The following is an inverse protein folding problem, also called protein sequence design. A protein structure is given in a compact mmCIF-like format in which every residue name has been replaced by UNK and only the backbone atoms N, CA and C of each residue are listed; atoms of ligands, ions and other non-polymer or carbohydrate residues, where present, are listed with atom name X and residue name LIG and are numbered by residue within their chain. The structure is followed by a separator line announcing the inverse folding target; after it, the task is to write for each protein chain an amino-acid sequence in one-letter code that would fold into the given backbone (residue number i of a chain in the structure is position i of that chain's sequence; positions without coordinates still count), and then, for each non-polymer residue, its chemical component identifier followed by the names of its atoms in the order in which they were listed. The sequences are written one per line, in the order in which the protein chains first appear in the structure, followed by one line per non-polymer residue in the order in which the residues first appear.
data_IF_425231270503
#
_entry.id   IF_425231270503
#
_cell.length_a   1.000
_cell.length_b   1.000
_cell.length_c   1.000
_cell.angle_alpha   90.00
_cell.angle_beta   90.00
_cell.angle_gamma   90.00
#
_symmetry.space_group_name_H-M   'P 1'
#
loop_
_entity.id
_entity.type
_entity.pdbx_description
1 polymer ?
#
# COMPACT_ATOMS: atom_id res chain seq x y z
N UNK A 1 20.89 -53.65 27.97
CA UNK A 1 20.13 -53.43 26.28
C UNK A 1 19.51 -51.71 27.28
N UNK A 2 20.46 -50.72 26.49
CA UNK A 2 19.87 -49.37 27.41
C UNK A 2 18.65 -48.70 26.34
N UNK A 3 17.55 -48.26 27.39
CA UNK A 3 16.93 -47.52 26.76
C UNK A 3 17.39 -45.95 26.63
N UNK A 4 17.72 -45.78 25.86
CA UNK A 4 17.88 -44.45 24.93
C UNK A 4 16.13 -43.85 24.82
N UNK A 5 15.85 -43.27 25.54
CA UNK A 5 14.62 -42.88 25.52
C UNK A 5 14.17 -41.82 24.67
N UNK A 6 13.64 -41.87 23.68
CA UNK A 6 13.05 -41.19 22.66
C UNK A 6 12.47 -39.85 22.82
N UNK A 7 12.58 -39.68 24.38
CA UNK A 7 12.46 -37.81 24.48
C UNK A 7 14.24 -37.38 24.31
N UNK A 8 15.62 -38.32 24.50
CA UNK A 8 16.42 -37.37 24.24
C UNK A 8 16.60 -36.92 22.33
N UNK A 9 16.10 -37.75 21.72
CA UNK A 9 15.46 -37.35 20.15
C UNK A 9 15.13 -36.14 19.94
N UNK A 10 13.75 -35.50 20.61
CA UNK A 10 12.83 -34.92 20.44
C UNK A 10 13.27 -33.50 21.05
N UNK A 11 14.21 -33.48 21.86
CA UNK A 11 14.86 -32.46 22.73
C UNK A 11 15.49 -31.35 21.55
N UNK A 12 16.27 -31.73 20.93
CA UNK A 12 17.59 -31.00 19.47
C UNK A 12 16.37 -30.57 18.84
N UNK A 13 15.16 -31.61 18.66
CA UNK A 13 14.13 -31.00 17.08
C UNK A 13 13.42 -29.93 17.79
N UNK A 14 13.15 -29.41 19.24
CA UNK A 14 12.66 -28.42 19.77
C UNK A 14 13.51 -27.07 20.05
N UNK A 15 14.80 -27.41 20.05
CA UNK A 15 15.88 -26.37 20.39
C UNK A 15 16.28 -25.61 19.02
N UNK A 16 15.92 -26.99 17.50
CA UNK A 16 16.72 -26.55 16.51
C UNK A 16 15.65 -25.11 15.53
N UNK A 17 14.38 -24.67 15.93
CA UNK A 17 13.78 -23.31 15.97
C UNK A 17 14.25 -22.68 16.87
N UNK A 18 15.22 -21.94 16.76
CA UNK A 18 16.05 -20.49 17.24
C UNK A 18 15.04 -19.96 17.04
N UNK A 19 13.84 -19.20 17.99
CA UNK A 19 12.31 -18.82 17.32
C UNK A 19 13.11 -16.86 16.96
N UNK A 20 13.31 -16.53 15.77
CA UNK A 20 13.73 -15.25 15.39
C UNK A 20 12.12 -14.54 15.80
N UNK A 21 13.08 -12.85 16.42
CA UNK A 21 12.02 -11.74 16.69
C UNK A 21 10.95 -12.34 15.50
N UNK A 22 10.12 -12.42 15.62
CA UNK A 22 8.85 -11.67 14.28
C UNK A 22 9.06 -10.49 14.34
N UNK A 23 8.70 -9.83 12.81
CA UNK A 23 8.55 -8.84 12.45
C UNK A 23 7.49 -8.23 13.14
N UNK A 24 5.95 -8.92 13.35
CA UNK A 24 5.06 -8.39 14.44
C UNK A 24 5.70 -8.21 15.85
N UNK A 25 5.79 -8.75 16.71
CA UNK A 25 6.59 -8.65 17.83
C UNK A 25 7.33 -7.48 17.58
N UNK A 26 8.65 -7.59 16.75
CA UNK A 26 9.69 -6.13 16.72
C UNK A 26 8.36 -5.00 16.53
N UNK A 27 7.43 -4.96 15.79
CA UNK A 27 6.88 -3.45 15.42
C UNK A 27 5.88 -3.00 16.24
N UNK A 28 5.47 -3.97 17.23
CA UNK A 28 4.96 -4.01 18.06
C UNK A 28 5.50 -3.20 19.48
N UNK A 29 6.77 -3.55 19.66
CA UNK A 29 7.50 -2.92 20.60
C UNK A 29 7.77 -1.52 20.03
N UNK A 30 8.12 -1.33 18.63
CA UNK A 30 8.41 -0.34 18.46
C UNK A 30 7.35 0.52 18.42
N UNK A 31 6.24 -0.08 18.55
CA UNK A 31 4.76 0.68 18.61
C UNK A 31 4.60 1.20 20.22
N UNK A 32 5.20 0.84 21.24
CA UNK A 32 5.17 0.95 22.66
C UNK A 32 5.82 2.29 22.28
N UNK A 33 7.14 2.00 22.24
CA UNK A 33 7.85 3.14 22.61
C UNK A 33 7.33 4.35 22.08
N UNK A 34 6.91 4.84 20.41
CA UNK A 34 7.01 5.49 20.03
C UNK A 34 5.40 5.76 20.96
N UNK A 35 4.40 5.44 21.38
CA UNK A 35 2.90 5.79 22.40
C UNK A 35 3.96 6.07 22.88
N UNK A 36 4.76 5.86 24.27
CA UNK A 36 5.75 6.43 25.57
C UNK A 36 6.36 7.55 25.42
N UNK A 37 6.80 7.84 23.91
CA UNK A 37 7.21 8.77 23.52
C UNK A 37 7.04 9.87 23.53
N UNK A 38 7.10 11.07 24.45
CA UNK A 38 6.33 12.90 24.75
C UNK A 38 6.83 13.71 23.86
N UNK A 39 8.42 13.86 23.39
CA UNK A 39 8.68 14.60 22.12
C UNK A 39 7.92 14.64 20.86
N UNK A 40 7.98 15.10 19.86
CA UNK A 40 7.43 14.58 18.43
C UNK A 40 8.58 13.87 17.45
N UNK A 41 10.01 14.47 18.20
CA UNK A 41 11.17 14.24 17.29
C UNK A 41 11.67 13.03 17.98
N UNK A 42 11.49 12.50 19.14
CA UNK A 42 11.89 11.03 19.54
C UNK A 42 10.58 9.91 18.83
N UNK A 43 9.17 10.38 18.71
CA UNK A 43 8.85 9.26 17.84
C UNK A 43 9.11 9.28 16.41
N UNK A 44 9.27 10.49 15.77
CA UNK A 44 10.35 10.45 14.63
C UNK A 44 11.00 9.62 14.74
N UNK A 45 12.46 9.59 15.65
CA UNK A 45 13.19 8.88 15.56
C UNK A 45 13.24 7.10 15.98
N UNK A 46 12.23 6.90 16.63
CA UNK A 46 11.57 5.52 16.92
C UNK A 46 11.17 4.86 15.53
N UNK A 47 10.46 5.52 14.83
CA UNK A 47 10.12 5.41 13.10
C UNK A 47 10.85 5.23 12.03
N UNK A 48 11.64 6.10 11.96
CA UNK A 48 13.10 6.78 10.87
C UNK A 48 14.46 5.79 11.24
N UNK A 49 14.38 5.71 12.80
CA UNK A 49 16.24 4.80 12.93
C UNK A 49 16.31 3.98 12.11
N UNK A 50 17.75 3.53 11.34
CA UNK A 50 18.20 2.83 10.36
C UNK A 50 18.33 1.86 11.08
N UNK A 51 17.66 0.07 10.93
CA UNK A 51 17.80 -0.96 11.71
C UNK A 51 18.50 -1.78 10.93
N UNK A 52 19.29 -2.52 11.00
CA UNK A 52 20.18 -3.77 10.98
C UNK A 52 19.21 -4.64 10.45
N UNK A 53 18.30 -4.62 9.90
CA UNK A 53 17.57 -6.03 9.21
C UNK A 53 17.92 -7.67 9.22
N UNK A 54 19.03 -7.66 9.47
CA UNK A 54 19.40 -9.01 9.23
C UNK A 54 19.64 -9.07 10.80
N UNK A 55 20.55 -8.74 11.46
CA UNK A 55 20.64 -8.82 13.02
C UNK A 55 19.43 -9.06 13.42
N UNK A 56 18.22 -8.34 13.18
CA UNK A 56 16.80 -8.45 13.82
C UNK A 56 16.13 -9.28 13.32
N UNK A 57 16.52 -10.10 12.10
CA UNK A 57 16.18 -11.59 11.38
C UNK A 57 16.83 -12.63 12.66
N UNK A 58 17.95 -12.41 13.27
CA UNK A 58 18.82 -13.64 13.60
C UNK A 58 18.61 -13.31 15.50
N UNK A 59 18.31 -12.37 16.12
CA UNK A 59 17.72 -12.05 17.35
C UNK A 59 16.73 -13.07 17.93
N UNK A 60 16.69 -13.40 19.38
CA UNK A 60 15.61 -14.63 19.84
C UNK A 60 14.46 -13.74 20.31
N UNK A 61 14.75 -12.85 20.67
CA UNK A 61 13.80 -12.16 22.09
C UNK A 61 14.17 -10.92 21.57
N UNK A 62 12.96 -9.96 21.88
CA UNK A 62 12.88 -8.61 22.20
C UNK A 62 13.65 -8.05 22.93
N UNK A 63 14.01 -8.72 24.08
CA UNK A 63 14.74 -8.68 25.67
C UNK A 63 16.01 -8.55 25.45
N UNK A 64 16.39 -9.35 24.38
CA UNK A 64 17.63 -9.81 23.82
C UNK A 64 18.45 -8.86 22.92
N UNK A 65 17.23 -7.62 22.00
CA UNK A 65 18.45 -6.63 21.37
C UNK A 65 19.38 -5.97 22.10
N UNK A 66 20.29 -5.79 21.36
CA UNK A 66 21.60 -5.55 21.66
C UNK A 66 20.96 -3.50 20.68
N UNK A 67 20.71 -2.90 21.22
CA UNK A 67 20.76 -1.54 20.36
C UNK A 67 21.78 -1.12 19.42
N UNK A 68 23.44 -1.11 20.17
CA UNK A 68 24.54 -0.87 19.36
C UNK A 68 24.49 -1.60 17.82
N UNK A 69 24.08 -2.83 18.03
CA UNK A 69 24.17 -3.69 16.90
C UNK A 69 22.77 -3.60 16.08
N UNK A 70 21.59 -3.19 17.00
CA UNK A 70 20.60 -2.86 15.63
C UNK A 70 20.49 -1.17 14.98
N UNK A 71 21.13 -0.66 15.67
CA UNK A 71 21.20 1.21 15.03
C UNK A 71 22.42 1.10 13.98
N UNK A 72 22.39 1.39 12.71
CA UNK A 72 23.39 1.41 12.07
C UNK A 72 23.81 2.84 10.90
N UNK A 73 24.97 3.00 11.30
CA UNK A 73 25.49 4.24 10.79
C UNK A 73 25.56 3.94 9.68
N UNK A 74 26.71 3.22 9.58
CA UNK A 74 26.66 2.77 7.71
C UNK A 74 26.52 1.30 7.36
N UNK A 75 25.40 1.46 6.09
CA UNK A 75 25.08 0.73 5.47
C UNK A 75 25.41 0.14 4.52
N UNK A 76 26.53 0.66 4.24
CA UNK A 76 27.46 0.09 2.81
C UNK A 76 27.49 -1.47 2.39
N UNK A 77 27.49 -2.03 3.57
CA UNK A 77 27.15 -3.69 3.20
C UNK A 77 26.04 -4.18 4.28
N UNK A 78 25.61 -3.49 5.21
CA UNK A 78 24.66 -4.04 6.15
C UNK A 78 23.27 -4.01 5.22
N UNK A 79 22.46 -5.15 5.36
CA UNK A 79 20.83 -4.53 4.75
C UNK A 79 20.45 -3.79 5.96
N UNK A 80 19.75 -3.00 5.81
CA UNK A 80 18.87 -1.82 6.33
C UNK A 80 17.87 -1.18 6.68
N UNK A 81 16.39 -1.02 7.39
CA UNK A 81 15.52 -0.32 7.02
C UNK A 81 14.78 0.15 8.15
N UNK A 82 13.76 0.76 8.33
CA UNK A 82 13.09 1.52 9.30
C UNK A 82 11.94 0.86 9.78
N UNK A 83 11.09 1.92 10.83
CA UNK A 83 9.73 0.87 11.38
C UNK A 83 8.75 0.98 10.66
N UNK A 84 9.00 2.53 9.91
CA UNK A 84 7.90 2.17 8.64
C UNK A 84 7.68 1.25 7.51
N UNK A 85 9.29 1.53 6.96
CA UNK A 85 9.28 0.81 5.65
C UNK A 85 8.82 -0.72 6.38
N UNK A 86 9.67 -1.43 7.36
CA UNK A 86 9.15 -2.89 7.61
C UNK A 86 7.57 -3.08 7.88
N UNK A 87 6.86 -1.80 8.73
CA UNK A 87 5.62 -2.39 8.69
C UNK A 87 4.39 -2.23 7.52
N UNK A 88 5.08 -1.05 6.25
CA UNK A 88 4.70 -1.39 5.21
C UNK A 88 4.70 -2.85 4.48
N UNK A 89 6.24 -3.27 4.62
CA UNK A 89 6.30 -4.68 4.36
C UNK A 89 5.77 -5.94 4.49
N UNK A 90 4.84 -5.32 6.16
CA UNK A 90 4.48 -6.63 6.85
C UNK A 90 3.19 -6.36 6.57
N UNK A 91 2.80 -5.50 5.57
CA UNK A 91 1.09 -5.20 5.39
C UNK A 91 0.01 -4.73 6.58
N UNK A 92 1.08 -4.33 7.52
CA UNK A 92 0.22 -3.75 8.95
C UNK A 92 -0.08 -2.31 8.09
N UNK A 93 -1.84 -2.13 8.43
CA UNK A 93 -2.29 -0.76 7.99
C UNK A 93 -2.33 -0.07 8.99
N UNK A 94 -2.16 -0.35 10.30
CA UNK A 94 -2.84 0.19 11.39
C UNK A 94 -1.54 1.21 11.60
N UNK A 95 0.12 0.29 12.13
CA UNK A 95 0.88 0.44 12.51
C UNK A 95 1.25 1.71 10.92
N UNK A 96 1.17 1.21 9.76
CA UNK A 96 1.86 2.67 9.05
C UNK A 96 1.00 3.67 8.86
N UNK A 97 -0.54 3.45 8.94
CA UNK A 97 -0.99 4.89 9.39
C UNK A 97 -0.62 5.99 10.76
N UNK A 98 -0.17 5.01 11.75
CA UNK A 98 0.35 5.33 12.60
C UNK A 98 1.68 6.38 12.45
N UNK A 99 2.80 5.48 12.14
CA UNK A 99 4.23 5.63 12.30
C UNK A 99 4.17 6.67 10.85
N UNK A 100 3.45 6.97 9.99
CA UNK A 100 3.15 8.08 8.84
C UNK A 100 3.07 9.12 9.72
N UNK A 101 2.02 9.16 10.28
CA UNK A 101 1.84 10.59 10.81
C UNK A 101 2.44 11.47 11.24
N UNK A 102 3.62 10.98 11.75
CA UNK A 102 4.40 11.76 12.49
C UNK A 102 6.15 11.99 11.19
N UNK A 103 5.75 12.02 9.91
CA UNK A 103 6.76 11.68 9.02
C UNK A 103 5.91 13.16 8.29
N UNK A 104 6.54 14.08 8.13
CA UNK A 104 6.54 15.55 7.39
C UNK A 104 6.33 14.87 5.57
N UNK A 105 7.95 14.58 5.44
CA UNK A 105 7.64 14.22 3.93
C UNK A 105 8.20 12.88 3.74
N UNK A 106 7.21 11.86 2.64
CA UNK A 106 6.62 10.53 2.71
C UNK A 106 8.12 10.47 2.04
N UNK A 107 8.55 11.23 0.86
CA UNK A 107 9.35 10.73 0.20
C UNK A 107 11.47 10.99 0.39
N UNK A 108 11.71 11.34 1.77
CA UNK A 108 12.29 11.58 2.26
C UNK A 108 13.56 10.53 2.21
N UNK A 109 14.90 10.49 2.09
CA UNK A 109 15.89 9.67 2.01
C UNK A 109 16.33 9.21 2.80
N UNK A 110 15.39 9.34 3.88
CA UNK A 110 16.21 8.76 5.34
C UNK A 110 14.64 8.02 5.54
N UNK A 111 13.78 7.36 4.69
CA UNK A 111 12.84 6.40 4.60
C UNK A 111 13.25 5.37 3.88
N UNK A 112 14.38 5.44 3.01
CA UNK A 112 14.60 3.98 2.27
C UNK A 112 15.30 3.06 3.03
N UNK A 113 15.01 1.99 2.70
CA UNK A 113 15.67 1.07 2.95
C UNK A 113 16.50 0.41 1.84
N UNK A 114 17.18 -0.78 2.18
CA UNK A 114 18.42 -1.61 1.54
C UNK A 114 17.97 -3.20 1.71
N UNK A 115 17.86 -4.18 1.61
CA UNK A 115 17.78 -5.41 1.40
C UNK A 115 19.41 -5.67 1.03
N UNK A 116 20.15 -4.77 0.91
CA UNK A 116 21.66 -5.43 0.11
C UNK A 116 22.17 -4.45 -0.67
N UNK A 117 23.71 -4.43 -0.54
CA UNK A 117 24.02 -3.97 -2.51
C UNK A 117 23.78 -2.00 -3.06
N UNK A 118 23.78 -1.59 -2.05
CA UNK A 118 23.92 0.11 -2.21
C UNK A 118 22.64 0.13 -3.04
N UNK A 119 21.69 -0.50 -3.57
CA UNK A 119 20.40 -0.06 -4.14
C UNK A 119 19.28 0.27 -2.63
N UNK A 120 19.10 1.05 -2.86
CA UNK A 120 17.48 1.63 -2.27
C UNK A 120 16.57 1.58 -2.41
N UNK A 121 15.52 1.10 -1.88
CA UNK A 121 14.14 1.01 -1.98
C UNK A 121 13.07 2.21 -0.98
N UNK A 122 12.53 3.62 -1.65
CA UNK A 122 11.94 3.62 -1.24
C UNK A 122 10.37 3.82 -0.78
N UNK A 123 9.64 4.26 0.31
CA UNK A 123 8.24 3.42 0.64
C UNK A 123 7.52 3.02 -0.39
N UNK A 124 7.80 3.67 -1.49
CA UNK A 124 6.59 3.34 -2.96
C UNK A 124 7.37 2.33 -3.12
N UNK A 125 8.80 1.43 -3.30
CA UNK A 125 8.93 0.51 -3.92
C UNK A 125 8.43 -0.63 -2.61
N UNK A 126 8.81 -0.51 -2.02
CA UNK A 126 8.16 -1.65 -0.69
C UNK A 126 7.23 -1.79 -1.19
N UNK A 127 6.09 -0.90 -0.93
CA UNK A 127 4.39 -1.00 -1.09
C UNK A 127 4.43 -1.64 -2.27
N UNK A 128 4.93 -1.66 -3.56
CA UNK A 128 4.57 -2.30 -4.79
C UNK A 128 5.72 -3.70 -4.70
N UNK A 129 6.40 -3.51 -4.05
CA UNK A 129 7.41 -4.93 -3.60
C UNK A 129 7.21 -5.19 -2.37
N UNK A 130 6.64 -5.92 -1.78
CA UNK A 130 7.18 -5.95 -0.25
C UNK A 130 7.83 -7.32 -0.06
N UNK A 131 8.21 -8.39 -0.90
CA UNK A 131 8.37 -9.34 -0.85
C UNK A 131 9.85 -9.24 -0.91
N UNK A 132 10.45 -8.58 -0.89
CA UNK A 132 12.06 -8.19 -1.02
C UNK A 132 11.99 -8.44 0.46
N UNK A 133 11.42 -7.43 1.11
CA UNK A 133 12.22 -7.05 2.43
C UNK A 133 11.77 -8.19 3.41
N UNK A 134 10.22 -9.07 3.02
CA UNK A 134 9.90 -10.05 3.96
C UNK A 134 10.55 -10.91 3.55
N UNK A 135 11.29 -11.55 2.69
CA UNK A 135 12.15 -12.31 2.94
C UNK A 135 13.99 -12.51 3.27
N UNK A 136 13.83 -11.20 3.86
CA UNK A 136 14.79 -11.08 5.14
C UNK A 136 14.44 -12.04 6.34
N UNK A 137 13.16 -11.83 6.59
CA UNK A 137 12.57 -12.47 8.23
C UNK A 137 11.81 -13.93 7.85
N UNK A 138 11.45 -14.11 6.98
CA UNK A 138 10.78 -15.29 5.87
C UNK A 138 11.37 -15.93 4.76
N UNK A 139 11.85 -16.53 4.49
CA UNK A 139 12.62 -17.22 3.28
C UNK A 139 10.74 -18.08 2.64
N UNK A 140 9.29 -17.78 3.32
CA UNK A 140 8.61 -18.68 2.76
C UNK A 140 7.34 -17.32 2.24
N UNK A 141 8.07 -16.05 2.70
CA UNK A 141 7.10 -15.05 2.09
C UNK A 141 6.44 -15.11 1.14
N UNK A 142 5.41 -14.77 1.19
CA UNK A 142 4.43 -15.22 -0.62
C UNK A 142 3.39 -14.27 -0.53
N UNK A 143 2.88 -13.39 -1.83
CA UNK A 143 1.51 -12.61 -1.79
C UNK A 143 0.57 -13.57 -1.43
N UNK A 144 -0.55 -13.06 -0.85
CA UNK A 144 -1.90 -14.41 -0.42
C UNK A 144 -2.87 -12.78 -1.23
N UNK A 145 -4.24 -12.93 -1.38
CA UNK A 145 -5.10 -12.12 -1.45
C UNK A 145 -5.83 -11.18 -0.51
N UNK A 146 -5.60 -11.62 0.64
CA UNK A 146 -5.52 -10.92 1.89
C UNK A 146 -4.58 -9.88 2.52
N UNK A 147 -3.66 -10.57 2.13
CA UNK A 147 -2.00 -9.75 2.18
C UNK A 147 -1.94 -8.40 0.98
N UNK A 148 -2.07 -8.96 -0.45
CA UNK A 148 -2.77 -7.69 -1.32
C UNK A 148 -3.60 -6.56 -1.11
N UNK A 149 -4.91 -7.05 -0.21
CA UNK A 149 -5.50 -5.98 0.03
C UNK A 149 -5.50 -5.44 0.90
N UNK A 150 -4.90 -5.51 2.48
CA UNK A 150 -3.30 -4.85 3.13
C UNK A 150 -2.51 -4.01 1.92
N UNK A 151 -1.52 -4.20 1.13
CA UNK A 151 -1.17 -3.28 0.52
C UNK A 151 -1.68 -2.58 -0.79
N UNK A 152 -3.08 -2.69 -0.99
CA UNK A 152 -3.46 -1.35 -1.66
C UNK A 152 -3.89 -0.59 -0.99
N UNK A 153 -4.52 -0.79 0.45
CA UNK A 153 -4.90 -0.03 1.08
C UNK A 153 -3.69 0.93 2.35
N UNK A 154 -2.46 0.40 2.10
CA UNK A 154 -1.14 0.89 1.91
C UNK A 154 -0.80 1.98 0.89
N UNK A 155 -0.99 1.66 -0.27
CA UNK A 155 -0.49 1.94 -1.36
C UNK A 155 -1.46 3.63 -1.90
N UNK A 156 -2.81 3.55 -1.20
CA UNK A 156 -3.83 4.84 -1.55
C UNK A 156 -3.17 5.71 0.01
N UNK A 157 -2.90 4.71 0.87
CA UNK A 157 -1.91 5.90 2.15
C UNK A 157 -0.87 6.39 1.54
N UNK A 158 -0.10 6.12 1.40
CA UNK A 158 1.09 6.63 0.90
C UNK A 158 0.94 7.88 -0.81
N UNK A 159 -0.21 7.01 -1.25
CA UNK A 159 -0.25 8.33 -3.17
C UNK A 159 -1.33 9.55 -2.11
N UNK A 160 -2.02 9.33 -0.48
CA UNK A 160 -2.66 10.08 0.31
C UNK A 160 -1.25 11.30 0.67
N UNK A 161 -0.51 11.10 1.11
CA UNK A 161 0.58 11.31 1.51
C UNK A 161 1.77 12.21 0.42
N UNK A 162 1.03 11.84 -1.10
CA UNK A 162 2.24 12.58 -2.04
C UNK A 162 3.64 11.52 -2.06
N UNK A 163 3.39 10.43 -2.18
CA UNK A 163 4.46 9.47 -2.36
C UNK A 163 4.89 9.50 -3.71
N UNK A 164 5.95 9.34 -4.07
CA UNK A 164 6.88 9.41 -5.50
C UNK A 164 6.51 8.20 -6.40
N UNK A 165 5.82 7.48 -6.96
CA UNK A 165 5.85 5.98 -7.34
C UNK A 165 6.75 6.22 -8.62
N UNK A 166 7.26 7.16 -8.78
CA UNK A 166 8.54 7.44 -9.84
C UNK A 166 9.68 7.60 -9.65
N UNK A 167 9.94 7.19 -8.25
CA UNK A 167 10.78 7.70 -7.18
C UNK A 167 12.52 6.98 -7.99
N UNK A 168 13.45 7.42 -8.63
CA UNK A 168 14.50 6.32 -8.76
C UNK A 168 15.94 7.99 -8.71
N UNK A 169 16.94 7.09 -9.14
CA UNK A 169 17.70 8.39 -9.03
C UNK A 169 19.40 8.15 -8.25
N UNK A 170 19.81 9.26 -7.83
CA UNK A 170 20.85 8.80 -7.12
C UNK A 170 21.23 10.02 -5.92
N UNK A 171 21.62 9.38 -4.76
CA UNK A 171 21.14 10.23 -3.74
C UNK A 171 22.76 10.05 -2.57
N UNK A 172 23.18 10.90 -2.28
CA UNK A 172 24.12 11.21 -1.47
C UNK A 172 24.17 10.89 -0.22
N UNK A 173 24.94 10.00 0.80
CA UNK A 173 25.10 9.71 2.14
C UNK A 173 26.17 9.72 2.89
N UNK A 174 26.50 10.45 3.61
CA UNK A 174 28.06 10.45 4.40
C UNK A 174 28.96 10.92 3.28
N UNK A 175 29.26 11.35 2.11
CA UNK A 175 30.23 11.21 1.13
C UNK A 175 29.85 10.53 0.20
N UNK A 176 29.07 9.68 0.19
CA UNK A 176 28.81 8.43 -0.32
C UNK A 176 27.85 8.29 -1.66
N UNK A 177 27.79 7.99 -2.45
CA UNK A 177 27.31 7.28 -3.63
C UNK A 177 26.10 6.20 -3.67
N UNK A 178 24.81 6.70 -3.61
CA UNK A 178 23.89 5.46 -3.61
C UNK A 178 22.82 5.75 -4.75
N UNK A 179 22.08 4.52 -5.07
CA UNK A 179 21.55 4.79 -6.42
C UNK A 179 20.25 3.85 -5.71
N UNK A 180 19.17 4.15 -6.09
CA UNK A 180 17.73 4.10 -5.97
C UNK A 180 17.57 3.03 -7.10
N UNK A 181 16.81 1.82 -6.57
CA UNK A 181 16.24 0.54 -7.13
C UNK A 181 15.68 1.45 -8.55
N UNK A 182 15.48 0.93 -9.58
CA UNK A 182 14.31 0.80 -11.01
C UNK A 182 13.01 1.64 -10.51
N UNK A 183 12.38 2.76 -11.32
CA UNK A 183 11.24 2.78 -10.71
C UNK A 183 10.50 1.89 -9.84
N UNK A 184 9.69 2.06 -8.66
CA UNK A 184 8.99 0.93 -8.39
C UNK A 184 7.65 0.15 -8.85
N UNK A 185 7.30 0.19 -10.14
CA UNK A 185 6.99 -0.41 -11.46
C UNK A 185 8.11 -1.40 -11.71
N UNK A 186 8.69 -0.90 -12.02
CA UNK A 186 9.73 -2.00 -12.84
C UNK A 186 10.72 -2.80 -11.38
N UNK A 187 11.21 -2.30 -10.61
CA UNK A 187 11.40 -3.01 -9.32
C UNK A 187 10.23 -3.92 -8.88
N UNK A 188 9.37 -3.92 -8.86
CA UNK A 188 8.10 -4.92 -8.92
C UNK A 188 8.04 -5.88 -10.07
N UNK A 189 8.39 -5.68 -11.21
CA UNK A 189 7.92 -6.48 -12.08
C UNK A 189 9.86 -7.17 -12.23
N UNK A 190 10.71 -6.56 -12.14
CA UNK A 190 12.10 -7.83 -12.02
C UNK A 190 11.78 -8.61 -10.81
N UNK A 191 11.30 -9.00 -9.97
CA UNK A 191 10.90 -9.88 -8.88
C UNK A 191 9.89 -11.04 -9.34
N UNK A 192 8.96 -9.87 -10.27
CA UNK A 192 7.72 -10.83 -10.58
C UNK A 192 7.87 -12.30 -11.85
N UNK A 193 8.68 -12.10 -12.34
CA UNK A 193 9.39 -12.45 -13.39
C UNK A 193 9.79 -13.67 -12.76
N UNK A 194 10.04 -13.87 -11.35
CA UNK A 194 10.72 -15.35 -11.01
C UNK A 194 9.27 -16.01 -10.27
N UNK A 195 8.18 -15.75 -10.51
CA UNK A 195 6.95 -16.40 -9.36
C UNK A 195 6.00 -17.15 -10.62
N UNK A 196 5.31 -18.10 -9.92
CA UNK A 196 4.20 -18.54 -10.84
C UNK A 196 3.35 -18.17 -11.39
N UNK A 197 2.51 -18.45 -12.44
CA UNK A 197 1.46 -17.36 -12.50
C UNK A 197 0.13 -16.89 -12.37
N UNK A 198 0.52 -17.47 -11.06
CA UNK A 198 -1.23 -17.12 -9.83
C UNK A 198 -0.24 -16.04 -9.06
N UNK A 199 0.86 -15.75 -8.13
CA UNK A 199 2.05 -14.98 -8.22
C UNK A 199 2.08 -13.59 -8.92
N UNK A 200 2.31 -14.00 -10.14
CA UNK A 200 2.20 -12.71 -11.05
C UNK A 200 1.04 -11.83 -10.91
N UNK A 201 -0.17 -12.54 -10.98
CA UNK A 201 -1.65 -11.62 -10.87
C UNK A 201 -1.66 -10.97 -9.52
N UNK A 202 -1.34 -11.40 -8.64
CA UNK A 202 -1.13 -10.59 -7.23
C UNK A 202 -0.60 -9.30 -7.32
N UNK A 203 0.61 -9.24 -8.15
CA UNK A 203 1.80 -8.39 -7.92
C UNK A 203 1.37 -7.07 -8.91
N UNK A 204 0.62 -7.55 -10.57
CA UNK A 204 -0.04 -6.92 -11.00
C UNK A 204 -1.05 -5.99 -10.71
N UNK A 205 -1.74 -6.33 -9.27
CA UNK A 205 -2.57 -5.62 -8.78
C UNK A 205 -2.38 -4.36 -7.90
N UNK A 206 -0.74 -4.51 -7.77
CA UNK A 206 -0.10 -3.86 -6.66
C UNK A 206 0.59 -2.81 -7.65
N UNK A 207 0.99 -2.82 -9.02
CA UNK A 207 1.25 -2.16 -9.99
C UNK A 207 0.08 -1.24 -10.50
N UNK A 208 -0.50 -1.82 -11.26
CA UNK A 208 -1.71 -1.34 -11.42
C UNK A 208 -2.34 -0.31 -10.24
N UNK A 209 -2.49 -0.64 -8.66
CA UNK A 209 -2.80 0.37 -7.92
C UNK A 209 -2.33 1.88 -7.90
N UNK A 210 -0.63 1.38 -7.94
CA UNK A 210 0.44 2.56 -8.01
C UNK A 210 0.06 3.37 -9.32
N UNK A 211 -0.12 2.98 -10.87
CA UNK A 211 -0.48 3.24 -12.02
C UNK A 211 -1.08 4.79 -11.56
N UNK A 212 -2.50 4.35 -11.02
CA UNK A 212 -3.54 5.34 -10.80
C UNK A 212 -3.11 6.31 -9.84
N UNK A 213 -1.96 6.31 -9.15
CA UNK A 213 -0.93 7.07 -8.66
C UNK A 213 -0.31 7.95 -9.35
N UNK A 214 -0.48 7.88 -10.61
CA UNK A 214 1.09 8.76 -11.43
C UNK A 214 2.69 7.67 -11.83
N UNK A 215 2.31 6.16 -10.91
CA UNK A 215 3.48 5.84 -11.61
C UNK A 215 3.54 5.73 -12.99
N UNK A 216 4.69 5.98 -13.77
CA UNK A 216 4.29 5.57 -15.12
C UNK A 216 5.31 4.77 -15.84
N UNK A 217 4.64 3.58 -16.55
CA UNK A 217 5.43 2.54 -17.23
C UNK A 217 6.37 2.80 -17.84
N UNK A 218 6.38 4.13 -18.76
CA UNK A 218 7.34 4.72 -19.52
C UNK A 218 9.02 4.74 -19.09
N UNK A 219 8.73 5.10 -17.47
CA UNK A 219 9.89 5.18 -16.95
C UNK A 219 10.96 4.43 -16.10
N UNK A 220 11.80 3.99 -16.57
CA UNK A 220 12.71 3.28 -16.36
C UNK A 220 14.09 3.85 -15.41
N UNK A 221 14.53 2.99 -14.30
CA UNK A 221 15.54 3.23 -13.71
C UNK A 221 16.85 4.13 -14.27
N UNK A 222 18.17 4.14 -13.77
CA UNK A 222 19.17 4.05 -14.23
C UNK A 222 20.08 2.96 -14.73
N UNK A 223 19.30 1.87 -14.92
CA UNK A 223 20.33 0.83 -15.24
C UNK A 223 19.68 0.04 -16.39
N UNK A 224 18.89 1.10 -17.05
CA UNK A 224 18.78 0.89 -18.91
C UNK A 224 18.22 -0.51 -19.58
N UNK A 225 17.76 -1.34 -18.46
CA UNK A 225 17.11 -2.38 -18.69
C UNK A 225 15.81 -2.07 -19.30
N UNK A 226 15.59 -1.97 -20.40
CA UNK A 226 14.57 -2.08 -21.62
C UNK A 226 13.32 -2.84 -21.37
N UNK A 227 12.00 -1.79 -20.92
CA UNK A 227 10.62 -1.88 -20.93
C UNK A 227 10.35 -1.34 -22.12
N UNK A 228 11.06 -1.32 -23.20
CA UNK A 228 10.41 -0.93 -24.36
C UNK A 228 9.44 -2.45 -25.34
N UNK A 229 9.65 -3.58 -24.60
CA UNK A 229 8.82 -4.56 -24.91
C UNK A 229 7.77 -4.81 -24.09
N UNK A 230 7.95 -4.41 -22.56
CA UNK A 230 7.39 -4.66 -21.61
C UNK A 230 6.23 -3.09 -21.88
N UNK A 231 6.45 -2.09 -22.32
CA UNK A 231 5.50 -1.02 -22.27
C UNK A 231 4.09 -1.41 -23.02
N UNK A 232 4.20 -1.80 -24.44
CA UNK A 232 3.45 -2.61 -24.96
C UNK A 232 2.77 -3.67 -24.90
N UNK A 233 3.17 -4.39 -24.48
CA UNK A 233 2.56 -5.88 -24.18
C UNK A 233 2.15 -6.06 -22.85
N UNK A 234 2.76 -5.75 -21.58
CA UNK A 234 2.28 -5.77 -20.18
C UNK A 234 1.28 -4.45 -19.98
N UNK A 235 1.25 -3.53 -20.24
CA UNK A 235 -0.06 -2.17 -20.23
C UNK A 235 -1.45 -3.32 -20.60
N UNK A 236 -1.15 -3.81 -21.61
CA UNK A 236 -2.52 -4.86 -22.25
C UNK A 236 -3.20 -5.67 -20.60
N UNK A 237 -1.68 -6.18 -20.08
CA UNK A 237 -2.59 -7.18 -19.23
C UNK A 237 -2.68 -6.17 -18.12
N UNK A 238 -2.35 -5.23 -17.56
CA UNK A 238 -3.14 -4.51 -16.54
C UNK A 238 -4.12 -3.57 -16.66
N UNK A 239 -4.30 -3.36 -17.86
CA UNK A 239 -5.44 -2.62 -18.59
C UNK A 239 -6.68 -2.77 -17.70
N UNK A 240 -7.21 -4.55 -17.79
CA UNK A 240 -8.52 -4.35 -16.95
C UNK A 240 -8.26 -4.48 -15.38
N UNK A 241 -7.21 -4.42 -14.95
CA UNK A 241 -6.91 -3.93 -13.25
C UNK A 241 -6.92 -2.68 -13.18
N UNK A 242 -6.34 -1.48 -14.35
CA UNK A 242 -6.73 -0.08 -14.40
C UNK A 242 -8.18 0.26 -14.06
N UNK A 243 -8.55 -0.22 -15.37
CA UNK A 243 -9.97 0.19 -15.20
C UNK A 243 -10.99 -0.40 -14.14
N UNK A 244 -10.65 -1.52 -13.66
CA UNK A 244 -11.51 -1.82 -12.45
C UNK A 244 -11.60 -0.82 -11.34
N UNK A 245 -9.93 -1.07 -11.10
CA UNK A 245 -9.59 0.27 -9.96
C UNK A 245 -9.79 1.79 -10.00
N UNK A 246 -9.75 2.18 -11.20
CA UNK A 246 -10.06 3.52 -11.67
C UNK A 246 -12.05 3.75 -11.08
N UNK A 247 -12.89 2.70 -11.68
CA UNK A 247 -14.10 2.87 -11.66
C UNK A 247 -13.89 2.79 -9.53
N UNK A 248 -13.33 1.39 -9.17
CA UNK A 248 -13.44 1.71 -7.39
C UNK A 248 -13.23 2.84 -6.83
N UNK A 249 -12.08 3.25 -7.12
CA UNK A 249 -11.67 4.63 -7.07
C UNK A 249 -12.43 6.13 -7.30
N UNK A 250 -13.21 5.58 -7.85
CA UNK A 250 -14.12 6.93 -8.67
C UNK A 250 -15.17 6.88 -7.52
N UNK A 251 -15.85 5.82 -6.84
CA UNK A 251 -16.57 6.03 -6.00
C UNK A 251 -16.38 6.74 -4.14
N UNK A 252 -15.29 7.09 -4.55
CA UNK A 252 -14.58 7.61 -3.23
C UNK A 252 -13.69 8.47 -3.69
N UNK A 253 -14.51 10.29 -3.35
CA UNK A 253 -14.39 11.29 -3.13
C UNK A 253 -12.47 11.83 -2.76
N UNK A 254 -12.51 11.22 -1.62
CA UNK A 254 -11.12 11.46 -0.85
C UNK A 254 -10.17 10.66 -1.72
N UNK A 255 -10.31 9.08 -1.98
CA UNK A 255 -9.32 8.63 -2.56
C UNK A 255 -9.16 8.96 -4.06
N UNK A 256 -10.20 9.66 -4.87
CA UNK A 256 -10.38 9.81 -6.66
C UNK A 256 -9.06 11.02 -6.30
N UNK A 257 -9.17 11.90 -5.53
CA UNK A 257 -8.60 13.08 -6.05
C UNK A 257 -7.27 12.98 -6.10
N UNK A 258 -6.66 11.95 -5.71
CA UNK A 258 -5.25 11.93 -5.64
C UNK A 258 -5.07 11.18 -7.17
N UNK A 259 -5.89 10.31 -7.87
CA UNK A 259 -5.85 9.83 -8.93
C UNK A 259 -5.38 10.62 -10.15
N UNK A 260 -3.98 10.09 -10.26
CA UNK A 260 -3.08 11.06 -11.71
C UNK A 260 -2.41 10.15 -12.35
N UNK A 261 -3.58 9.90 -13.14
CA UNK A 261 -2.85 8.84 -14.53
C UNK A 261 -1.69 9.66 -15.01
N UNK A 262 -1.00 8.54 -15.39
CA UNK A 262 0.28 9.31 -16.21
C UNK A 262 0.06 9.38 -17.54
N UNK A 263 0.75 10.86 -18.35
CA UNK A 263 0.61 10.87 -20.06
C UNK A 263 0.57 9.87 -20.87
N UNK A 264 2.14 8.78 -20.50
CA UNK A 264 1.83 7.81 -21.14
C UNK A 264 0.81 6.37 -20.85
N UNK A 265 -0.29 6.53 -19.60
CA UNK A 265 -1.31 5.42 -19.88
C UNK A 265 -2.59 5.87 -20.71
N UNK A 266 -2.72 7.66 -20.35
CA UNK A 266 -3.63 8.45 -21.18
C UNK A 266 -3.28 8.65 -22.67
N UNK A 267 -2.69 8.10 -23.26
CA UNK A 267 -1.80 7.87 -24.83
C UNK A 267 -2.65 7.10 -24.99
N UNK A 268 -2.95 5.54 -24.42
CA UNK A 268 -3.69 4.41 -24.76
C UNK A 268 -4.58 4.66 -24.93
N UNK A 269 -5.81 4.99 -26.34
CA UNK A 269 -6.98 5.53 -26.63
C UNK A 269 -7.92 4.59 -26.37
N UNK A 270 -7.98 2.88 -25.66
CA UNK A 270 -8.80 2.26 -24.84
C UNK A 270 -9.12 2.63 -23.71
N UNK A 271 -7.69 2.97 -22.86
CA UNK A 271 -7.85 3.45 -21.65
C UNK A 271 -8.63 4.77 -21.31
N UNK A 272 -8.26 5.81 -22.37
CA UNK A 272 -8.23 7.26 -21.96
C UNK A 272 -10.18 6.85 -22.40
N UNK A 273 -10.75 6.45 -23.11
CA UNK A 273 -11.79 6.51 -23.93
C UNK A 273 -12.52 6.00 -23.04
N UNK A 274 -12.48 4.97 -21.86
CA UNK A 274 -13.50 4.15 -21.25
C UNK A 274 -13.43 5.58 -19.96
N UNK A 275 -12.37 5.63 -19.34
CA UNK A 275 -12.19 6.81 -18.35
C UNK A 275 -13.21 8.01 -18.57
N UNK A 276 -12.94 8.64 -19.57
CA UNK A 276 -14.07 9.71 -20.14
C UNK A 276 -15.01 9.22 -19.83
N UNK A 277 -15.99 7.94 -20.47
CA UNK A 277 -16.95 7.55 -20.30
C UNK A 277 -17.27 7.30 -18.87
N UNK A 278 -16.86 7.36 -17.64
CA UNK A 278 -16.63 6.44 -16.56
C UNK A 278 -16.82 8.39 -15.97
N UNK A 279 -16.43 9.26 -16.26
CA UNK A 279 -15.84 10.60 -15.67
C UNK A 279 -17.73 11.02 -15.85
N UNK A 280 -17.51 11.00 -17.48
CA UNK A 280 -19.01 11.79 -18.03
C UNK A 280 -20.57 10.82 -17.00
N UNK A 281 -20.05 10.17 -17.12
CA UNK A 281 -21.39 9.18 -15.96
C UNK A 281 -21.90 9.85 -14.71
N UNK A 282 -20.56 9.82 -14.22
CA UNK A 282 -20.38 10.10 -12.60
C UNK A 282 -20.79 12.08 -12.51
N UNK A 283 -20.40 12.42 -13.70
CA UNK A 283 -20.97 14.02 -13.81
C UNK A 283 -22.30 14.39 -13.84
N UNK A 284 -22.93 13.18 -14.75
CA UNK A 284 -24.51 13.17 -15.02
C UNK A 284 -25.43 12.92 -13.80
N UNK A 285 -25.14 11.63 -12.84
CA UNK A 285 -25.19 11.53 -11.85
C UNK A 285 -25.12 12.00 -10.27
N UNK A 286 -24.01 12.98 -10.56
CA UNK A 286 -24.19 14.52 -9.32
C UNK A 286 -24.95 15.51 -9.68
N UNK A 287 -25.39 15.50 -11.08
CA UNK A 287 -26.74 16.74 -11.49
C UNK A 287 -27.68 16.23 -10.79
N UNK A 288 -28.22 15.09 -10.95
CA UNK A 288 -29.33 14.58 -10.74
C UNK A 288 -29.85 14.78 -9.26
N UNK A 289 -28.61 14.91 -7.83
CA UNK A 289 -28.92 15.09 -6.94
C UNK A 289 -29.24 16.39 -5.99
N UNK A 290 -29.97 17.02 -6.90
CA UNK A 290 -30.25 18.49 -6.06
C UNK A 290 -31.57 18.26 -6.29
N UNK A 291 -32.44 18.99 -5.25
CA UNK A 291 -33.82 19.45 -4.45
C UNK A 291 -34.79 18.23 -4.75
N UNK A 292 -35.63 18.38 -3.06
CA UNK A 292 -36.63 17.31 -3.31
C UNK A 292 -37.61 18.89 -4.38
N UNK A 293 -38.58 18.01 -5.21
CA UNK A 293 -39.24 19.00 -5.96
C UNK A 293 -40.68 19.57 -4.89
N UNK A 294 -39.93 20.64 -4.50
CA UNK A 294 -41.48 21.56 -4.49
C UNK A 294 -42.43 21.44 -4.95
N UNK A 295 -43.90 20.39 -5.17
CA UNK A 295 -44.49 20.92 -5.62
C UNK A 295 -45.30 22.07 -5.04
N UNK A 296 -45.12 23.08 -5.80
CA UNK A 296 -45.98 24.44 -5.79
C UNK A 296 -46.84 23.63 -5.98
N UNK A 297 -48.24 23.65 -5.16
CA UNK A 297 -49.68 24.05 -5.03
C UNK A 297 -50.36 25.35 -5.31
N UNK A 298 -50.29 25.60 -6.96
CA UNK A 298 -50.97 26.62 -7.35
C UNK A 298 -52.18 26.39 -6.31
N UNK A 299 -52.45 27.15 -5.48
CA UNK A 299 -53.68 27.77 -5.33
C UNK A 299 -55.04 28.84 -6.35
N UNK A 300 -55.51 27.85 -7.02
CA UNK A 300 -56.36 28.52 -7.77
C UNK A 300 -57.91 28.71 -7.00
N UNK A 301 -58.35 29.59 -6.51
CA UNK A 301 -59.67 29.74 -6.32
C UNK A 301 -60.43 30.43 -7.45
N UNK A 302 -61.84 29.04 -7.66
CA UNK A 302 -62.96 29.84 -7.99
C UNK A 302 -64.25 29.07 -7.17
N UNK A 303 -65.22 29.51 -7.06
CA UNK A 303 -66.27 28.94 -6.41
C UNK A 303 -67.25 28.36 -7.07
N UNK A 304 -67.81 27.17 -6.86
CA UNK A 304 -69.30 27.21 -6.51
C UNK A 304 -69.73 25.29 -6.25
N UNK A 305 -70.30 25.58 -4.96
CA UNK A 305 -71.56 24.62 -4.24
C UNK A 305 -71.78 23.41 -4.88
N UNK A 306 -71.69 22.51 -3.58
CA UNK A 306 -72.31 21.70 -3.28
C UNK A 306 -72.24 20.71 -2.25
N UNK A 307 -72.70 20.21 -1.11
CA UNK A 307 -72.89 18.96 0.09
C UNK A 307 -71.31 18.54 0.63
N UNK A 308 -72.33 18.21 1.95
CA UNK A 308 -70.61 17.26 2.53
C UNK A 308 -70.97 16.20 2.63
N UNK A 309 -69.78 15.71 3.11
CA UNK A 309 -70.07 14.06 3.58
C UNK A 309 -68.52 13.26 3.16
N UNK A 310 -67.67 12.44 3.74
CA UNK A 310 -66.93 12.25 5.20
C UNK A 310 -66.17 12.05 5.46
N UNK A 311 -65.46 12.16 6.49
CA UNK A 311 -64.16 11.80 7.46
C UNK A 311 -64.14 10.16 6.75
N UNK A 312 -62.28 9.70 6.47
CA UNK A 312 -61.79 8.95 6.86
C UNK A 312 -60.76 8.81 6.98
N UNK A 313 -59.73 9.01 8.18
CA UNK A 313 -58.75 8.12 8.13
C UNK A 313 -58.23 6.62 7.70
N UNK A 314 -57.18 6.55 6.89
CA UNK A 314 -56.92 5.19 7.24
C UNK A 314 -54.85 5.64 7.15
N UNK A 315 -54.25 5.21 7.93
CA UNK A 315 -53.08 5.11 8.07
C UNK A 315 -52.17 3.61 7.50
N UNK A 316 -51.12 3.63 8.09
CA UNK A 316 -50.09 2.76 7.66
C UNK A 316 -49.53 2.02 6.34
N UNK A 317 -48.36 2.51 6.41
CA UNK A 317 -46.92 1.39 6.32
C UNK A 317 -47.18 0.16 5.57
N UNK A 318 -45.84 0.46 5.17
CA UNK A 318 -45.11 -1.54 4.83
C UNK A 318 -43.81 -0.97 3.66
N UNK A 319 -42.68 -0.64 3.94
CA UNK A 319 -42.07 -1.62 4.50
C UNK A 319 -42.39 -2.72 3.19
N UNK A 320 -41.77 -3.33 2.50
CA UNK A 320 -40.76 -4.56 1.76
C UNK A 320 -39.73 -4.15 0.79
N UNK A 321 -38.19 -5.20 1.75
CA UNK A 321 -36.80 -5.90 1.33
C UNK A 321 -37.39 -6.48 -0.09
N UNK A 322 -36.37 -7.04 -0.64
CA UNK A 322 -36.17 -7.73 -1.35
C UNK A 322 -34.73 -7.71 -1.58
N UNK A 323 -33.52 -8.14 -1.47
CA UNK A 323 -32.94 -9.56 -1.82
C UNK A 323 -32.43 -8.97 -3.09
#
# INVERSE_FOLDING_TARGET
MKKITLLTLLLPCLFLNGYSVSLDKYLSYVEQRFDKSISPEAKIYEVIKRLNIKYLSEVSSIEDIDESQLVVEDFKTIPFSNALALAIASGDVKKTKKFSQVILYINFDVLASSPGYRKLAGLPHIAVNPIEQLKIFDNEAKLDSAYVKRMLEIIDLLAQRGANFNMSGKVNYNGHSYIYNNTPLVYAESVSSHYSSDLKKLQYELMARAILYGADPKLYGLEGLRLNEYSKEDLKNLKPLILKYYTELSINPEKFEKVKLAKSVMDHQDISKIIEAIDKKQSNSSVHKTAPKAVNKVSSLSDNESTPKAVTEVSSSLCCSIL
#
